data_IF_334744121595
#
_entry.id   IF_334744121595
#
_cell.length_a   1.000
_cell.length_b   1.000
_cell.length_c   1.000
_cell.angle_alpha   90.00
_cell.angle_beta   90.00
_cell.angle_gamma   90.00
#
_symmetry.space_group_name_H-M   'P 1'
#
loop_
_entity.id
_entity.type
_entity.pdbx_description
1 polymer ?
#
# COMPACT_ATOMS: atom_id res chain seq x y z
N UNK A 1 -12.79 27.80 2.78
CA UNK A 1 -13.43 26.60 3.11
C UNK A 1 -12.16 25.27 3.06
N UNK A 2 -11.87 24.76 4.25
CA UNK A 2 -11.01 23.74 4.11
C UNK A 2 -11.63 22.33 4.61
N UNK A 3 -12.13 21.44 3.13
CA UNK A 3 -12.26 20.40 3.60
C UNK A 3 -11.28 19.39 4.01
N UNK A 4 -11.83 18.94 5.01
CA UNK A 4 -10.77 17.63 5.45
C UNK A 4 -10.80 16.35 4.79
N UNK A 5 -9.99 16.10 4.46
CA UNK A 5 -10.37 14.39 3.66
C UNK A 5 -10.35 13.13 4.73
N UNK A 6 -11.18 12.67 4.61
CA UNK A 6 -10.78 11.49 5.46
C UNK A 6 -10.28 10.82 5.81
N UNK A 7 -9.37 9.58 6.04
CA UNK A 7 -7.95 9.28 6.41
C UNK A 7 -7.97 8.05 5.04
N UNK A 8 -7.45 7.57 4.91
CA UNK A 8 -7.02 6.24 4.08
C UNK A 8 -7.50 4.75 4.56
N UNK A 9 -8.31 4.65 3.86
CA UNK A 9 -9.26 3.24 4.67
C UNK A 9 -8.47 2.42 5.71
N UNK A 10 -7.34 1.96 4.61
CA UNK A 10 -6.28 0.92 5.46
C UNK A 10 -4.11 2.03 6.10
N UNK A 11 -5.05 2.62 6.58
CA UNK A 11 -4.43 4.00 7.32
C UNK A 11 -3.54 3.23 8.38
N UNK A 12 -2.12 2.44 8.34
CA UNK A 12 -1.59 2.34 9.66
C UNK A 12 -1.29 0.53 9.70
N UNK A 13 -2.22 0.33 8.54
CA UNK A 13 -2.78 -1.67 8.88
C UNK A 13 -1.14 -2.01 7.93
N UNK A 14 -1.25 -3.45 8.36
CA UNK A 14 -0.05 -4.42 7.41
C UNK A 14 -1.06 -5.38 6.67
N UNK A 15 -0.28 -5.51 5.51
CA UNK A 15 -1.32 -6.45 4.85
C UNK A 15 0.11 -7.45 3.59
N UNK A 16 -0.51 -8.83 3.97
CA UNK A 16 0.76 -9.68 3.20
C UNK A 16 -0.11 -10.31 2.19
N UNK A 17 0.25 -10.29 1.03
CA UNK A 17 -0.19 -10.55 -0.43
C UNK A 17 0.67 -11.65 -1.03
N UNK A 18 0.43 -13.13 -1.04
CA UNK A 18 0.69 -14.13 -1.54
C UNK A 18 0.42 -14.66 -3.03
N UNK A 19 1.40 -14.38 -3.89
CA UNK A 19 1.89 -14.84 -5.33
C UNK A 19 1.44 -13.18 -5.60
N UNK A 20 1.86 -12.00 -5.39
CA UNK A 20 2.09 -10.43 -5.21
C UNK A 20 3.20 -10.05 -6.77
N UNK A 21 4.36 -10.76 -6.99
CA UNK A 21 4.87 -10.71 -8.02
C UNK A 21 3.63 -10.33 -9.56
N UNK A 22 2.74 -10.90 -9.61
CA UNK A 22 2.53 -10.78 -11.10
C UNK A 22 0.91 -10.89 -10.99
N UNK A 23 0.08 -10.62 -12.15
CA UNK A 23 -1.41 -10.50 -11.99
C UNK A 23 -2.43 -10.14 -11.20
N UNK A 24 -3.35 -11.18 -10.83
CA UNK A 24 -4.34 -10.39 -9.75
C UNK A 24 -3.69 -9.71 -8.79
N UNK A 25 -2.47 -10.99 -8.14
CA UNK A 25 -1.88 -10.59 -6.89
C UNK A 25 -0.94 -9.29 -6.55
N UNK A 26 -0.55 -9.05 -7.87
CA UNK A 26 -0.49 -7.51 -7.99
C UNK A 26 -1.26 -6.40 -7.97
N UNK A 27 -2.24 -6.73 -8.53
CA UNK A 27 -3.19 -5.75 -8.63
C UNK A 27 -3.94 -5.66 -7.11
N UNK A 28 -3.72 -6.44 -6.49
CA UNK A 28 -4.29 -6.70 -5.18
C UNK A 28 -3.36 -5.63 -4.53
N UNK A 29 -2.18 -6.01 -4.46
CA UNK A 29 -0.99 -5.37 -3.30
C UNK A 29 -0.94 -3.95 -3.80
N UNK A 30 -1.00 -3.46 -5.15
CA UNK A 30 -1.27 -2.09 -5.32
C UNK A 30 -2.34 -1.33 -5.07
N UNK A 31 -3.24 -1.90 -4.95
CA UNK A 31 -4.57 -1.34 -4.58
C UNK A 31 -4.40 -1.44 -2.99
N UNK A 32 -4.11 -2.51 -2.14
CA UNK A 32 -4.05 -2.23 -0.46
C UNK A 32 -2.99 -0.99 -0.22
N UNK A 33 -1.93 -0.82 -1.10
CA UNK A 33 -0.90 0.46 -0.60
C UNK A 33 -1.70 1.28 -1.17
N UNK A 34 -2.58 1.92 -2.04
CA UNK A 34 -3.09 2.58 -2.53
C UNK A 34 -4.30 3.45 -1.74
N UNK A 35 -4.72 2.52 -0.64
CA UNK A 35 -5.47 2.64 0.57
C UNK A 35 -4.56 2.47 1.82
N UNK A 36 -3.23 2.96 1.74
CA UNK A 36 -3.27 2.82 2.67
C UNK A 36 -2.25 2.22 3.41
N UNK A 37 -2.35 0.48 3.21
CA UNK A 37 -1.70 -0.24 3.98
C UNK A 37 -0.12 -0.33 3.37
N UNK A 38 0.66 -0.65 4.51
CA UNK A 38 1.97 -1.46 4.65
C UNK A 38 1.67 -2.32 3.91
N UNK A 39 2.94 -3.02 3.07
CA UNK A 39 3.10 -4.59 2.24
C UNK A 39 3.99 -5.39 2.75
N UNK A 40 3.99 -6.50 2.39
CA UNK A 40 4.74 -7.68 2.32
C UNK A 40 4.43 -8.72 1.12
N UNK A 41 5.37 -8.59 0.46
CA UNK A 41 5.48 -9.03 -1.31
C UNK A 41 5.95 -10.23 -0.83
N UNK A 42 5.21 -11.46 -1.23
CA UNK A 42 5.32 -12.78 -0.99
C UNK A 42 5.17 -13.54 -2.44
N UNK A 43 6.36 -14.43 -3.11
CA UNK A 43 6.13 -14.91 -4.59
C UNK A 43 7.06 -16.09 -4.32
N UNK A 44 6.61 -16.81 -5.37
CA UNK A 44 7.10 -18.68 -5.11
C UNK A 44 8.61 -18.91 -6.41
N UNK A 45 8.19 -17.41 -7.34
CA UNK A 45 9.58 -17.68 -8.39
C UNK A 45 9.39 -16.06 -9.23
N UNK A 46 10.83 -15.80 -9.67
CA UNK A 46 11.40 -14.57 -9.73
C UNK A 46 10.74 -13.25 -9.54
N UNK A 47 12.85 -13.27 -8.62
CA UNK A 47 12.84 -12.02 -7.67
C UNK A 47 12.15 -10.40 -8.28
N UNK A 48 12.67 -10.52 -9.67
CA UNK A 48 12.51 -9.22 -10.39
C UNK A 48 11.60 -8.74 -10.49
N UNK A 49 10.73 -9.51 -10.67
CA UNK A 49 8.94 -8.86 -10.52
C UNK A 49 8.89 -8.45 -9.60
N UNK A 50 8.84 -9.27 -8.21
CA UNK A 50 8.55 -8.13 -7.06
C UNK A 50 9.20 -7.09 -6.60
N UNK A 51 10.37 -7.56 -6.70
CA UNK A 51 11.13 -5.43 -6.81
C UNK A 51 10.86 -4.83 -7.45
N UNK A 52 10.21 -5.11 -8.79
CA UNK A 52 8.97 -3.87 -9.18
C UNK A 52 8.32 -3.57 -9.02
N UNK A 53 7.61 -4.62 -7.97
CA UNK A 53 6.16 -4.29 -7.65
C UNK A 53 6.36 -3.80 -6.34
N UNK A 54 7.39 -3.89 -5.57
CA UNK A 54 7.57 -3.53 -4.44
C UNK A 54 8.15 -1.63 -4.83
N UNK A 55 9.09 -1.82 -5.76
CA UNK A 55 9.43 -0.26 -5.92
C UNK A 55 8.26 0.59 -6.16
N UNK A 56 6.98 0.19 -7.11
CA UNK A 56 5.92 0.61 -7.37
C UNK A 56 4.89 1.18 -6.16
N UNK A 57 5.29 0.09 -5.40
CA UNK A 57 4.13 0.15 -4.25
C UNK A 57 5.26 1.76 -3.04
N UNK A 58 6.23 1.47 -3.48
CA UNK A 58 6.96 2.59 -2.88
C UNK A 58 7.13 4.19 -3.32
N UNK A 59 6.76 4.50 -4.73
CA UNK A 59 6.95 5.04 -5.29
C UNK A 59 4.95 5.96 -5.62
N UNK A 60 4.45 5.14 -4.99
CA UNK A 60 3.06 5.66 -4.40
C UNK A 60 3.33 6.79 -3.58
N UNK A 61 2.22 8.00 -4.02
CA UNK A 61 2.52 9.10 -3.07
C UNK A 61 1.82 8.95 -1.61
N UNK A 62 2.74 8.63 -0.25
CA UNK A 62 2.27 8.41 0.93
C UNK A 62 1.09 9.79 0.68
N UNK A 63 0.26 9.26 1.09
CA UNK A 63 -0.99 10.46 1.57
C UNK A 63 -0.89 10.53 2.74
N UNK A 64 -0.20 11.38 3.21
CA UNK A 64 -0.31 11.52 4.45
C UNK A 64 -1.63 11.95 5.02
N UNK A 65 -1.67 11.13 6.18
CA UNK A 65 -2.80 11.97 7.33
C UNK A 65 -2.70 12.96 7.52
N UNK A 66 -3.52 13.93 6.82
CA UNK A 66 -4.51 15.37 7.23
C UNK A 66 -4.81 14.88 8.31
N UNK A 67 -4.49 14.68 9.74
CA UNK A 67 -4.82 14.74 10.55
C UNK A 67 -4.62 15.84 11.50
N UNK A 68 -5.47 16.47 11.83
CA UNK A 68 -5.32 17.64 13.31
C UNK A 68 -5.14 16.87 14.87
N UNK A 69 -4.25 17.19 15.16
CA UNK A 69 -4.36 16.31 16.28
C UNK A 69 -5.41 15.56 17.21
N UNK A 70 -5.42 14.50 17.29
CA UNK A 70 -6.45 13.59 18.71
C UNK A 70 -5.73 12.30 19.11
N UNK A 71 -5.86 12.36 20.56
CA UNK A 71 -5.05 11.75 21.73
C UNK A 71 -4.46 10.87 21.25
N UNK A 72 -3.08 10.25 21.76
CA UNK A 72 -2.71 9.51 22.71
C UNK A 72 -1.56 10.44 23.49
#
# INVERSE_FOLDING_TARGET
>A
MSISQPPLPLAGRVAIVTGSSRGIGRAIAIHLAELGARLVINYTSKSADAERVAAEINDLPAREEITGKGPR
#
